data_IF_874737019079
#
_entry.id   IF_874737019079
#
_cell.length_a   1.000
_cell.length_b   1.000
_cell.length_c   1.000
_cell.angle_alpha   90.00
_cell.angle_beta   90.00
_cell.angle_gamma   90.00
#
_symmetry.space_group_name_H-M   'P 1'
#
loop_
_entity.id
_entity.type
_entity.pdbx_description
1 polymer ?
#
# COMPACT_ATOMS: atom_id res chain seq x y z
N UNK A 1 -7.50 23.89 17.28
CA UNK A 1 -7.65 22.38 16.85
C UNK A 1 -8.92 21.79 16.03
N UNK A 2 -8.43 21.52 14.69
CA UNK A 2 -9.08 21.22 14.12
C UNK A 2 -9.82 19.81 14.52
N UNK A 3 -10.89 19.37 14.32
CA UNK A 3 -11.47 17.90 14.74
C UNK A 3 -11.99 17.21 13.46
N UNK A 4 -11.54 16.24 13.60
CA UNK A 4 -11.51 15.07 12.15
C UNK A 4 -12.04 13.90 12.55
N UNK A 5 -13.13 13.51 11.77
CA UNK A 5 -13.68 12.08 12.29
C UNK A 5 -13.26 11.13 10.96
N UNK A 6 -12.98 9.87 11.18
CA UNK A 6 -12.58 8.71 10.18
C UNK A 6 -13.35 8.01 10.68
N UNK A 7 -13.90 7.17 9.06
CA UNK A 7 -15.07 6.38 9.39
C UNK A 7 -14.31 4.95 8.52
N UNK A 8 -13.88 3.81 9.20
CA UNK A 8 -13.49 2.65 8.60
C UNK A 8 -12.10 2.88 9.48
N UNK A 9 -11.95 1.31 10.40
CA UNK A 9 -10.14 1.26 11.21
C UNK A 9 -9.09 -0.03 9.93
N UNK A 10 -9.49 0.53 8.66
CA UNK A 10 -9.10 -0.28 7.51
C UNK A 10 -7.26 0.62 7.85
N UNK A 11 -6.54 -0.01 6.67
CA UNK A 11 -4.95 0.48 6.78
C UNK A 11 -5.12 2.17 6.07
N UNK A 12 -6.15 2.28 5.45
CA UNK A 12 -6.36 3.88 4.28
C UNK A 12 -6.53 4.49 5.79
N UNK A 13 -8.06 4.04 6.34
CA UNK A 13 -8.50 4.77 7.76
C UNK A 13 -7.30 5.23 8.92
N UNK A 14 -6.74 4.12 9.37
CA UNK A 14 -5.56 4.09 9.74
C UNK A 14 -3.98 4.92 9.53
N UNK A 15 -3.49 5.12 8.37
CA UNK A 15 -2.66 5.42 7.94
C UNK A 15 -3.34 6.86 7.69
N UNK A 16 -3.99 7.79 7.41
CA UNK A 16 -4.66 8.85 7.35
C UNK A 16 -4.64 9.74 9.22
N UNK A 17 -5.14 8.65 9.98
CA UNK A 17 -4.96 9.14 11.59
C UNK A 17 -4.17 9.12 11.80
N UNK A 18 -2.78 8.24 11.48
CA UNK A 18 -1.39 8.93 11.80
C UNK A 18 -0.78 9.84 10.96
N UNK A 19 -1.07 9.86 10.27
CA UNK A 19 -0.34 11.12 9.32
C UNK A 19 -1.23 12.52 9.47
N UNK A 20 -2.42 12.63 10.20
CA UNK A 20 -2.87 13.96 11.43
C UNK A 20 -2.53 13.89 12.06
N UNK A 21 -1.99 12.87 13.18
CA UNK A 21 -1.42 13.13 14.25
C UNK A 21 0.02 13.70 14.25
N UNK A 22 0.82 13.00 13.29
CA UNK A 22 2.18 13.46 13.36
C UNK A 22 2.08 15.54 12.85
N UNK A 23 1.20 15.35 11.49
CA UNK A 23 1.37 16.50 11.23
C UNK A 23 1.05 17.86 12.75
N UNK A 24 0.56 17.19 13.81
CA UNK A 24 -0.49 18.37 14.74
C UNK A 24 -1.48 19.20 14.43
N UNK A 25 -1.89 19.46 15.34
CA UNK A 25 -3.30 20.97 15.47
C UNK A 25 -4.54 20.12 14.93
N UNK A 26 -4.50 18.61 14.67
CA UNK A 26 -5.42 18.04 14.69
C UNK A 26 -5.82 16.79 15.85
N UNK A 27 -7.80 17.18 16.08
CA UNK A 27 -7.90 15.69 16.81
C UNK A 27 -8.81 15.03 16.27
N UNK A 28 -8.04 14.12 15.89
CA UNK A 28 -8.82 13.02 15.64
C UNK A 28 -9.34 11.58 16.46
N UNK A 29 -10.49 11.09 15.66
CA UNK A 29 -11.38 10.15 16.13
C UNK A 29 -11.72 9.17 15.30
N UNK A 30 -11.37 7.90 14.97
CA UNK A 30 -11.13 6.62 14.11
C UNK A 30 -12.65 6.24 14.45
N UNK A 31 -13.51 5.66 13.56
CA UNK A 31 -14.98 4.83 14.03
C UNK A 31 -14.82 3.49 13.25
N UNK A 32 -14.98 2.72 13.83
CA UNK A 32 -14.68 0.90 13.39
C UNK A 32 -15.70 0.87 13.64
N UNK A 33 -16.58 -0.54 12.91
CA UNK A 33 -18.12 -0.68 12.87
C UNK A 33 -17.64 -2.53 13.76
N UNK A 34 -16.38 -3.07 13.31
CA UNK A 34 -16.40 -4.25 13.77
C UNK A 34 -15.16 -3.90 15.43
N UNK A 35 -15.40 -5.51 16.15
CA UNK A 35 -14.50 -5.24 17.60
C UNK A 35 -13.30 -4.82 17.40
N UNK A 36 -12.57 -5.14 16.32
CA UNK A 36 -11.20 -4.82 15.84
C UNK A 36 -10.58 -4.24 14.49
N UNK A 37 -9.68 -3.76 14.57
CA UNK A 37 -9.52 -3.08 13.40
C UNK A 37 -8.87 -3.62 12.15
N UNK A 38 -9.26 -3.94 10.94
CA UNK A 38 -8.72 -4.58 10.10
C UNK A 38 -9.35 -5.43 9.94
N UNK A 39 -10.27 -5.82 10.36
CA UNK A 39 -10.94 -7.05 10.07
C UNK A 39 -11.99 -8.19 8.65
N UNK A 40 -11.64 -6.89 8.05
CA UNK A 40 -12.02 -6.91 6.49
C UNK A 40 -11.02 -7.12 5.30
N UNK A 41 -11.08 -6.38 4.35
CA UNK A 41 -9.78 -6.12 3.26
C UNK A 41 -8.58 -5.96 3.95
N UNK A 42 -8.32 -5.41 5.07
CA UNK A 42 -6.96 -4.64 5.28
C UNK A 42 -6.56 -6.30 6.03
N UNK A 43 -7.09 -7.21 6.53
CA UNK A 43 -6.70 -8.39 7.43
C UNK A 43 -6.67 -9.39 6.29
N UNK A 44 -7.32 -8.91 5.04
CA UNK A 44 -7.36 -10.60 4.74
C UNK A 44 -7.05 -10.29 2.95
N UNK A 45 -5.78 -9.78 2.94
CA UNK A 45 -5.03 -9.62 1.49
C UNK A 45 -3.41 -10.68 1.96
N UNK A 46 -2.68 -10.12 0.79
CA UNK A 46 -1.36 -11.34 0.43
C UNK A 46 -0.28 -10.48 1.33
N UNK A 47 -0.16 -9.30 2.16
CA UNK A 47 0.42 -8.82 2.23
C UNK A 47 1.74 -8.33 1.91
N UNK A 48 1.71 -8.38 0.51
CA UNK A 48 2.53 -8.15 -0.68
C UNK A 48 2.70 -6.60 -0.61
N UNK A 49 3.73 -5.87 -0.57
CA UNK A 49 4.29 -4.69 -1.01
C UNK A 49 4.94 -4.56 -2.44
N UNK A 50 3.71 -4.08 -3.07
CA UNK A 50 3.62 -4.46 -4.47
C UNK A 50 4.81 -2.97 -4.93
N UNK A 51 5.73 -3.79 -6.56
CA UNK A 51 6.67 -2.87 -6.70
C UNK A 51 5.95 -2.06 -7.73
N UNK A 52 4.69 -2.23 -7.98
CA UNK A 52 3.93 -1.76 -9.31
C UNK A 52 4.25 -1.58 -10.96
N UNK A 53 4.81 -3.05 -11.11
CA UNK A 53 5.30 -3.32 -12.66
C UNK A 53 4.09 -3.46 -13.34
N UNK A 54 2.34 -3.73 -12.77
CA UNK A 54 1.35 -3.92 -12.89
C UNK A 54 0.51 -2.72 -13.59
N UNK A 55 0.86 -1.76 -13.57
CA UNK A 55 0.52 -0.41 -13.51
C UNK A 55 0.77 0.02 -14.67
N UNK A 56 -0.21 1.31 -15.01
CA UNK A 56 -0.04 2.04 -15.80
C UNK A 56 0.87 3.04 -15.42
N UNK A 57 1.85 3.56 -16.59
CA UNK A 57 3.06 4.90 -15.99
C UNK A 57 2.28 6.02 -15.62
N UNK A 58 3.29 6.80 -14.87
CA UNK A 58 2.19 7.98 -14.44
C UNK A 58 0.61 8.18 -14.18
N UNK A 59 0.29 6.89 -13.53
CA UNK A 59 -0.77 6.74 -12.84
C UNK A 59 -0.58 7.27 -11.56
N UNK A 60 -1.64 7.36 -10.58
CA UNK A 60 -2.25 7.69 -9.09
C UNK A 60 -1.64 6.55 -9.03
N UNK A 61 -1.99 5.22 -9.36
CA UNK A 61 -1.77 4.19 -8.59
C UNK A 61 -0.06 3.58 -8.63
N UNK A 62 0.75 4.10 -9.67
CA UNK A 62 1.59 3.71 -10.01
C UNK A 62 2.76 4.61 -9.26
N UNK A 63 2.46 6.16 -9.26
CA UNK A 63 3.29 7.16 -8.01
C UNK A 63 2.69 6.45 -6.69
N UNK A 64 1.59 6.51 -6.37
CA UNK A 64 1.07 6.01 -4.86
C UNK A 64 2.10 4.83 -4.05
N UNK A 65 2.19 3.64 -5.55
CA UNK A 65 2.58 2.49 -4.79
C UNK A 65 4.10 2.60 -4.65
N UNK A 66 4.59 3.97 -5.80
CA UNK A 66 6.03 3.76 -5.84
C UNK A 66 6.83 4.47 -4.30
N UNK A 67 6.03 5.62 -3.80
CA UNK A 67 5.83 6.46 -2.73
C UNK A 67 5.62 5.98 -1.73
N UNK A 68 4.59 4.88 -1.67
CA UNK A 68 3.96 4.08 -0.49
C UNK A 68 4.95 2.93 -0.18
N UNK A 69 5.34 2.00 -1.16
CA UNK A 69 6.59 1.34 -0.88
C UNK A 69 7.88 1.94 0.26
N UNK A 70 8.09 3.12 -0.05
CA UNK A 70 9.38 3.19 0.30
C UNK A 70 8.77 4.20 1.73
N UNK A 71 7.69 4.51 2.08
CA UNK A 71 7.17 4.69 3.45
C UNK A 71 7.32 3.38 3.93
N UNK A 72 6.91 2.37 3.41
CA UNK A 72 6.13 1.31 4.10
C UNK A 72 7.03 0.58 4.77
N UNK A 73 8.01 0.49 4.01
CA UNK A 73 9.61 0.09 4.22
C UNK A 73 10.25 0.45 5.76
N UNK A 74 10.47 1.95 5.37
CA UNK A 74 10.54 3.24 6.68
C UNK A 74 9.71 2.81 7.98
N UNK A 75 8.19 2.82 7.83
CA UNK A 75 7.89 2.68 8.76
C UNK A 75 8.05 1.35 9.78
N UNK A 76 8.29 0.12 8.69
CA UNK A 76 8.82 -1.22 9.15
C UNK A 76 9.69 -1.30 10.01
N UNK A 77 10.94 -0.65 9.17
CA UNK A 77 12.26 -0.16 10.48
C UNK A 77 11.96 0.33 11.09
N UNK A 78 11.60 1.43 11.39
CA UNK A 78 10.99 2.54 12.54
C UNK A 78 10.56 1.71 13.66
N UNK A 79 9.52 0.79 13.45
CA UNK A 79 8.40 0.38 14.23
C UNK A 79 8.37 -0.90 14.72
N UNK A 80 9.65 -1.39 14.15
CA UNK A 80 10.23 -2.79 14.30
C UNK A 80 9.20 -4.09 13.68
N UNK A 81 8.22 -3.31 13.05
CA UNK A 81 7.36 -4.48 12.36
C UNK A 81 8.10 -5.37 10.99
N UNK A 82 7.77 -6.58 11.32
CA UNK A 82 8.96 -7.68 10.36
C UNK A 82 7.97 -7.52 8.84
N UNK A 83 9.40 -7.55 8.22
CA UNK A 83 8.72 -7.15 6.16
C UNK A 83 9.97 -8.34 6.13
N UNK A 84 9.99 -8.66 4.66
CA UNK A 84 10.83 -9.05 3.57
C UNK A 84 11.44 -8.90 2.82
N UNK A 85 12.29 -8.23 1.65
CA UNK A 85 12.47 -7.92 0.79
C UNK A 85 12.59 -9.42 0.01
N UNK A 86 11.89 -10.30 -0.42
CA UNK A 86 11.96 -11.46 -0.84
C UNK A 86 11.92 -10.99 -2.88
N UNK A 87 11.60 -10.47 -3.30
CA UNK A 87 11.67 -10.21 -4.53
C UNK A 87 10.33 -10.49 -5.03
N UNK A 88 9.93 -10.59 -6.52
CA UNK A 88 8.81 -10.85 -6.85
C UNK A 88 9.69 -11.32 -8.87
N UNK A 89 8.53 -12.73 -9.03
CA UNK A 89 9.17 -13.36 -10.03
C UNK A 89 7.72 -13.28 -11.01
N UNK A 90 8.26 -13.14 -12.04
CA UNK A 90 6.56 -12.98 -12.92
C UNK A 90 7.02 -14.09 -14.15
N UNK A 91 6.24 -14.98 -14.43
CA UNK A 91 6.18 -16.72 -15.03
C UNK A 91 5.28 -16.24 -16.37
N UNK A 92 5.69 -16.45 -17.15
CA UNK A 92 4.43 -17.18 -18.49
C UNK A 92 4.67 -18.56 -18.52
N UNK A 93 3.15 -18.73 -19.00
CA UNK A 93 3.25 -20.61 -19.10
C UNK A 93 2.88 -21.11 -20.72
N UNK A 94 2.56 -19.59 -21.61
CA UNK A 94 2.32 -20.11 -23.31
C UNK A 94 2.74 -18.71 -23.92
N UNK A 95 2.93 -18.97 -25.00
CA UNK A 95 3.42 -17.48 -25.94
C UNK A 95 2.37 -16.56 -25.75
N UNK A 96 1.67 -16.27 -25.10
CA UNK A 96 0.42 -14.89 -25.19
C UNK A 96 1.14 -14.65 -23.77
N UNK A 97 0.90 -15.31 -22.73
CA UNK A 97 1.80 -14.60 -21.63
C UNK A 97 3.15 -13.92 -21.98
N UNK A 98 4.05 -14.49 -22.84
CA UNK A 98 5.22 -14.30 -22.77
C UNK A 98 5.28 -12.45 -23.51
N UNK A 99 3.93 -12.48 -24.64
CA UNK A 99 3.87 -10.93 -24.83
C UNK A 99 3.24 -10.35 -23.80
N UNK A 100 2.20 -10.46 -22.87
CA UNK A 100 2.20 -9.74 -22.00
C UNK A 100 3.18 -9.42 -21.13
N UNK A 101 4.35 -10.37 -20.94
CA UNK A 101 5.34 -10.07 -19.95
C UNK A 101 5.96 -9.27 -20.51
N UNK A 102 6.49 -9.05 -22.01
CA UNK A 102 7.11 -7.82 -22.35
C UNK A 102 6.69 -6.85 -22.59
N UNK A 103 5.36 -6.60 -22.37
CA UNK A 103 4.92 -5.36 -22.24
C UNK A 103 4.93 -4.79 -20.67
N UNK A 104 4.80 -5.77 -20.07
CA UNK A 104 5.08 -5.20 -18.41
C UNK A 104 6.72 -4.92 -18.32
N UNK A 105 7.67 -5.65 -18.98
CA UNK A 105 9.16 -5.46 -18.87
C UNK A 105 8.76 -4.27 -19.37
N UNK A 106 8.72 -3.89 -20.55
CA UNK A 106 8.45 -2.58 -21.32
C UNK A 106 8.11 -1.46 -19.93
N UNK A 107 7.40 -1.33 -19.44
CA UNK A 107 6.60 -0.49 -18.70
C UNK A 107 7.68 -0.14 -17.42
N UNK A 108 8.70 -1.38 -16.58
CA UNK A 108 9.55 -0.93 -16.04
C UNK A 108 10.74 -0.27 -16.48
N UNK A 109 10.91 -0.35 -17.77
CA UNK A 109 12.17 0.95 -18.03
C UNK A 109 11.97 1.75 -18.10
N UNK A 110 11.06 2.67 -18.09
CA UNK A 110 10.28 3.80 -18.15
C UNK A 110 10.21 4.63 -16.77
#
# INVERSE_FOLDING_TARGET
MKKVAIVGGGLVGLAVGYKLSLLGGYKVTVFEKEEQQGMHQSGRNSGVIHCGLSYEPKSLKARLAHDGTKQMKAFCEQNNVNFDICGKVMVASDDEEVKLLEGVARKGEL
#
